data_IF_813971192686
#
_entry.id   IF_813971192686
#
_cell.length_a   1.000
_cell.length_b   1.000
_cell.length_c   1.000
_cell.angle_alpha   90.00
_cell.angle_beta   90.00
_cell.angle_gamma   90.00
#
_symmetry.space_group_name_H-M   'P 1'
#
loop_
_entity.id
_entity.type
_entity.pdbx_description
1 polymer ?
#
# COMPACT_ATOMS: atom_id res chain seq x y z
N UNK A 1 0.76 1.58 -6.36
CA UNK A 1 -0.07 3.19 -6.35
C UNK A 1 -0.67 2.95 -7.23
N UNK A 2 -2.32 3.91 -6.97
CA UNK A 2 -3.59 4.08 -7.85
C UNK A 2 -2.81 5.25 -8.80
N UNK A 3 -2.82 4.58 -10.02
CA UNK A 3 -1.81 5.66 -11.42
C UNK A 3 -3.18 7.29 -11.11
N UNK A 4 -2.39 7.94 -11.43
CA UNK A 4 -3.02 9.54 -11.03
C UNK A 4 -4.19 9.64 -11.97
N UNK A 5 -4.41 8.82 -13.10
CA UNK A 5 -5.53 8.53 -14.20
C UNK A 5 -6.68 7.77 -13.79
N UNK A 6 -6.32 7.21 -12.60
CA UNK A 6 -7.69 6.60 -11.93
C UNK A 6 -8.34 7.30 -10.83
N UNK A 7 -7.84 8.44 -10.50
CA UNK A 7 -8.23 9.27 -9.36
C UNK A 7 -8.71 10.60 -10.05
N UNK A 8 -10.19 10.67 -8.69
CA UNK A 8 -11.26 11.70 -9.98
C UNK A 8 -10.33 13.36 -9.89
N UNK A 9 -10.40 14.13 -10.48
CA UNK A 9 -9.39 15.40 -11.37
C UNK A 9 -9.23 16.26 -9.37
N UNK A 10 -10.23 15.96 -8.75
CA UNK A 10 -10.73 17.19 -7.76
C UNK A 10 -9.56 16.51 -6.84
N UNK A 11 -9.78 14.93 -6.88
CA UNK A 11 -8.95 14.91 -5.57
C UNK A 11 -7.09 14.65 -6.19
N UNK A 12 -6.81 14.59 -7.53
CA UNK A 12 -5.92 15.30 -8.10
C UNK A 12 -5.23 16.65 -7.60
N UNK A 13 -6.04 17.51 -8.32
CA UNK A 13 -6.00 18.75 -8.01
C UNK A 13 -5.55 18.72 -6.33
N UNK A 14 -6.25 18.36 -5.56
CA UNK A 14 -5.71 18.14 -3.99
C UNK A 14 -4.69 17.69 -4.21
N UNK A 15 -4.18 16.38 -4.10
CA UNK A 15 -2.65 15.88 -3.77
C UNK A 15 -1.90 16.71 -4.44
N UNK A 16 -1.50 16.95 -5.64
CA UNK A 16 -0.91 18.00 -6.50
C UNK A 16 -0.41 19.44 -5.52
N UNK A 17 -1.52 20.03 -4.80
CA UNK A 17 -1.48 20.98 -4.17
C UNK A 17 -1.07 20.67 -2.75
N UNK A 18 -1.09 20.07 -1.95
CA UNK A 18 -0.97 19.39 -1.25
C UNK A 18 1.22 18.90 -1.07
N UNK A 19 1.14 17.93 -2.52
CA UNK A 19 3.04 17.65 -2.62
C UNK A 19 3.28 19.31 -2.55
N UNK A 20 2.97 20.61 -3.82
CA UNK A 20 3.73 21.68 -3.50
C UNK A 20 3.74 22.04 -1.95
N UNK A 21 2.95 21.95 -1.29
CA UNK A 21 2.78 22.79 0.45
C UNK A 21 3.34 21.98 1.36
N UNK A 22 3.63 20.61 1.10
CA UNK A 22 4.53 19.43 2.18
C UNK A 22 3.61 19.67 3.23
N UNK A 23 2.04 18.94 2.77
CA UNK A 23 1.14 18.84 3.27
C UNK A 23 0.87 17.16 3.07
N UNK A 24 0.59 16.47 4.34
CA UNK A 24 0.33 14.90 4.30
C UNK A 24 -1.06 14.74 4.56
N UNK A 25 -1.53 14.82 3.15
CA UNK A 25 -3.11 14.76 3.13
C UNK A 25 -3.00 13.03 3.35
N UNK A 26 -2.45 12.72 2.84
CA UNK A 26 -2.53 10.68 3.13
C UNK A 26 -1.98 10.52 3.86
N UNK A 27 -2.28 9.64 5.06
CA UNK A 27 -1.41 8.67 5.65
C UNK A 27 -1.76 7.50 6.00
N UNK A 28 -0.68 6.37 6.21
CA UNK A 28 -1.15 5.05 5.82
C UNK A 28 -0.82 4.82 7.71
N UNK A 29 -1.60 4.14 8.30
CA UNK A 29 -1.77 3.53 9.61
C UNK A 29 -1.86 1.89 9.67
N UNK A 30 -0.80 1.45 10.36
CA UNK A 30 -0.25 0.22 10.91
C UNK A 30 -1.13 -0.29 12.32
N UNK A 31 -2.17 -0.66 11.91
CA UNK A 31 -2.71 -0.99 13.24
C UNK A 31 -2.50 -1.69 14.28
N UNK A 32 -1.95 -2.75 13.92
CA UNK A 32 -1.35 -4.11 14.10
C UNK A 32 -0.60 -5.01 13.10
N UNK A 33 0.56 -5.82 13.85
CA UNK A 33 1.77 -6.23 12.87
C UNK A 33 0.87 -8.07 13.17
N UNK A 34 -0.06 -8.37 13.76
CA UNK A 34 -0.40 -9.85 13.85
C UNK A 34 -1.73 -9.70 12.46
N UNK A 35 -1.09 -10.85 12.18
CA UNK A 35 -2.02 -11.45 10.86
C UNK A 35 -2.48 -12.68 10.92
N UNK A 36 -3.82 -13.02 10.64
CA UNK A 36 -4.50 -14.35 10.39
C UNK A 36 -4.01 -15.61 9.32
N UNK A 37 -3.04 -14.23 8.24
CA UNK A 37 -1.94 -15.25 7.15
C UNK A 37 -0.01 -15.42 7.99
N UNK A 38 0.70 -16.22 6.88
CA UNK A 38 1.98 -15.91 7.41
C UNK A 38 2.80 -16.34 6.16
N UNK A 39 2.30 -14.99 5.39
CA UNK A 39 2.38 -15.22 4.01
C UNK A 39 3.99 -14.44 3.79
N UNK A 40 5.10 -15.52 2.89
CA UNK A 40 6.32 -15.89 2.83
C UNK A 40 6.92 -14.58 2.57
N UNK A 41 6.32 -13.56 1.92
CA UNK A 41 6.90 -12.51 1.60
C UNK A 41 6.34 -11.38 2.62
N UNK A 42 5.74 -11.73 3.88
CA UNK A 42 5.11 -10.47 4.44
C UNK A 42 6.21 -9.55 4.88
N UNK A 43 6.52 -8.70 4.94
CA UNK A 43 7.34 -7.56 5.43
C UNK A 43 7.69 -7.12 7.09
N UNK A 44 5.75 -7.50 7.91
CA UNK A 44 5.58 -6.44 9.23
C UNK A 44 4.97 -7.84 10.09
N UNK A 45 4.78 -9.20 9.70
CA UNK A 45 3.98 -9.94 10.16
C UNK A 45 4.53 -10.28 11.67
N UNK A 46 4.26 -10.70 13.15
CA UNK A 46 4.79 -10.77 14.31
C UNK A 46 3.82 -11.77 14.75
N UNK A 47 4.21 -12.38 16.06
CA UNK A 47 3.32 -13.27 16.62
C UNK A 47 3.25 -11.98 17.73
N UNK A 48 2.22 -12.33 18.62
CA UNK A 48 1.24 -11.53 19.25
C UNK A 48 2.13 -11.08 20.82
N UNK A 49 2.78 -12.35 21.10
CA UNK A 49 3.80 -12.18 22.19
C UNK A 49 5.41 -11.20 21.26
N UNK A 50 5.34 -11.20 20.35
CA UNK A 50 6.46 -10.27 19.77
C UNK A 50 6.58 -8.77 20.16
N UNK A 51 5.31 -8.81 19.75
CA UNK A 51 4.35 -7.24 19.35
C UNK A 51 4.51 -6.98 20.82
N UNK A 52 3.71 -7.43 21.77
CA UNK A 52 3.77 -7.41 23.14
C UNK A 52 5.19 -6.72 23.57
N UNK A 53 6.10 -7.89 23.63
CA UNK A 53 8.06 -7.59 23.92
C UNK A 53 8.27 -5.78 23.31
N UNK A 54 7.35 -5.48 22.57
CA UNK A 54 7.99 -4.66 21.61
C UNK A 54 7.59 -3.34 21.81
N UNK A 55 6.67 -2.99 22.81
CA UNK A 55 5.25 -1.84 23.75
C UNK A 55 4.26 -2.25 23.31
N UNK A 56 3.76 -2.81 22.92
CA UNK A 56 2.39 -3.73 22.51
C UNK A 56 1.40 -2.65 21.45
N UNK A 57 0.27 -3.08 21.28
CA UNK A 57 -0.54 -2.16 20.22
C UNK A 57 -0.89 -0.74 20.90
N UNK A 58 -0.97 0.56 19.99
CA UNK A 58 -1.37 1.71 20.48
C UNK A 58 -2.53 1.63 21.23
N UNK A 59 -3.55 2.31 21.69
CA UNK A 59 -4.89 2.75 22.10
C UNK A 59 -5.41 3.31 20.92
N UNK A 60 -6.68 2.95 21.41
CA UNK A 60 -8.01 3.62 20.80
C UNK A 60 -7.52 5.24 21.17
N UNK A 61 -7.49 5.28 22.01
CA UNK A 61 -7.14 6.70 22.53
C UNK A 61 -5.80 7.78 22.22
N UNK A 62 -4.43 6.99 21.97
CA UNK A 62 -3.39 7.01 21.38
C UNK A 62 -3.66 7.33 20.04
N UNK A 63 -4.37 6.23 19.10
CA UNK A 63 -4.99 6.43 17.39
C UNK A 63 -5.65 7.91 17.37
N UNK A 64 -6.66 8.36 18.12
CA UNK A 64 -7.25 9.42 17.94
C UNK A 64 -6.80 10.80 18.51
N UNK A 65 -5.64 10.71 19.06
CA UNK A 65 -4.99 11.59 19.61
C UNK A 65 -3.85 12.02 18.27
N UNK A 66 -3.07 10.98 17.76
CA UNK A 66 -2.27 11.00 16.55
C UNK A 66 -3.63 12.04 15.47
N UNK A 67 -4.83 11.16 14.99
CA UNK A 67 -5.64 11.55 14.28
C UNK A 67 -5.85 13.19 14.43
N UNK A 68 -6.27 13.66 15.31
CA UNK A 68 -6.51 15.16 15.96
C UNK A 68 -5.57 15.92 15.32
N UNK A 69 -4.06 15.37 15.43
CA UNK A 69 -3.19 16.07 14.99
C UNK A 69 -2.94 16.20 13.55
N UNK A 70 -2.90 14.72 13.07
CA UNK A 70 -2.65 14.46 11.55
C UNK A 70 -3.79 15.57 11.26
N UNK A 71 -5.15 15.62 11.41
CA UNK A 71 -6.68 16.56 10.75
C UNK A 71 -5.58 18.20 10.92
N UNK A 72 -4.63 18.30 12.35
CA UNK A 72 -4.55 19.81 11.87
C UNK A 72 -3.84 20.68 11.30
N UNK A 73 -3.30 19.45 10.97
CA UNK A 73 -1.75 19.79 9.37
C UNK A 73 -1.90 18.85 7.90
N UNK A 74 -3.41 18.79 7.82
CA UNK A 74 -4.60 18.83 6.74
C UNK A 74 -4.18 17.44 5.93
N UNK A 75 -4.46 16.11 6.70
CA UNK A 75 -4.50 15.20 6.24
C UNK A 75 -6.06 14.92 6.37
N UNK A 76 -6.18 14.35 5.25
CA UNK A 76 -7.78 13.92 4.90
C UNK A 76 -7.98 12.78 4.51
N UNK A 77 -7.31 11.67 3.60
CA UNK A 77 -6.79 10.22 3.65
C UNK A 77 -6.39 9.86 4.57
N UNK A 78 -7.12 8.68 4.85
CA UNK A 78 -5.97 7.67 5.40
C UNK A 78 -6.26 6.07 5.36
N UNK A 79 -5.19 5.57 5.45
CA UNK A 79 -5.52 4.08 4.90
C UNK A 79 -5.26 3.18 5.94
N UNK A 80 -6.18 2.43 6.58
CA UNK A 80 -5.91 1.29 7.54
C UNK A 80 -5.51 0.01 7.23
N UNK A 81 -4.38 -0.09 7.62
CA UNK A 81 -3.75 -1.61 7.45
C UNK A 81 -2.64 -1.98 8.18
N UNK A 82 -2.07 -3.20 8.24
CA UNK A 82 -1.12 -4.25 9.16
C UNK A 82 -1.20 -4.78 8.88
N UNK A 83 -0.59 -6.06 9.67
CA UNK A 83 -0.75 -7.18 9.30
C UNK A 83 -2.16 -7.70 8.65
N UNK A 84 -3.07 -8.05 9.77
CA UNK A 84 -4.55 -8.09 9.48
C UNK A 84 -5.15 -6.96 9.64
N UNK A 85 -5.72 -5.49 9.42
CA UNK A 85 -6.41 -4.41 10.36
C UNK A 85 -7.78 -4.84 11.52
N UNK A 86 -8.39 -5.84 10.84
CA UNK A 86 -9.21 -6.13 11.50
C UNK A 86 -9.06 -7.43 12.10
N UNK A 87 -7.87 -7.32 12.87
CA UNK A 87 -7.47 -8.32 14.28
C UNK A 87 -6.89 -7.20 15.32
N UNK A 88 -6.94 -6.00 14.69
CA UNK A 88 -7.09 -5.02 15.88
C UNK A 88 -8.25 -5.00 16.74
N UNK A 89 -7.87 -5.25 17.89
CA UNK A 89 -9.29 -5.44 18.64
C UNK A 89 -10.70 -4.77 18.70
N UNK A 90 -9.87 -3.20 18.64
CA UNK A 90 -10.98 -2.34 18.69
C UNK A 90 -11.09 -1.59 17.30
N UNK A 91 -10.99 -2.05 16.43
CA UNK A 91 -11.08 -1.82 14.84
C UNK A 91 -12.18 -1.16 13.97
N UNK A 92 -13.65 -1.53 14.61
CA UNK A 92 -14.80 -0.98 14.57
C UNK A 92 -15.04 -0.15 15.08
N UNK A 93 -14.86 0.49 16.76
CA UNK A 93 -14.72 1.80 17.24
C UNK A 93 -14.12 2.62 16.51
N UNK A 94 -13.22 2.26 16.91
CA UNK A 94 -11.72 3.19 15.96
C UNK A 94 -11.83 3.87 14.36
N UNK A 95 -12.88 3.04 13.91
CA UNK A 95 -13.10 2.54 12.31
C UNK A 95 -14.13 4.48 12.31
N UNK A 96 -15.10 3.93 12.95
CA UNK A 96 -16.40 4.70 13.27
C UNK A 96 -15.53 6.20 14.07
N UNK A 97 -15.09 6.51 14.66
CA UNK A 97 -14.38 7.82 15.64
C UNK A 97 -13.51 8.43 14.47
N UNK A 98 -12.65 7.53 13.37
CA UNK A 98 -12.27 8.19 12.89
C UNK A 98 -13.19 8.91 11.49
N UNK A 99 -13.92 8.02 11.20
CA UNK A 99 -15.25 8.34 9.98
C UNK A 99 -16.16 10.11 10.71
N UNK A 100 -16.20 9.56 12.38
CA UNK A 100 -16.54 10.61 13.14
C UNK A 100 -16.37 12.44 12.57
N UNK A 101 -14.92 12.18 12.67
CA UNK A 101 -13.86 13.22 12.45
C UNK A 101 -13.59 13.74 11.12
N UNK A 102 -14.16 12.98 10.06
CA UNK A 102 -14.27 13.43 8.56
C UNK A 102 -13.42 12.92 7.69
N UNK A 103 -12.49 12.04 8.53
CA UNK A 103 -11.55 11.21 7.55
C UNK A 103 -12.27 10.19 6.43
N UNK A 104 -11.53 10.24 5.38
CA UNK A 104 -11.89 9.41 4.06
C UNK A 104 -10.92 8.34 4.31
N UNK A 105 -11.45 6.96 4.66
CA UNK A 105 -10.53 5.85 4.99
C UNK A 105 -10.87 5.10 3.61
N UNK A 106 -10.05 4.44 3.90
CA UNK A 106 -9.82 3.36 2.84
C UNK A 106 -9.09 2.20 3.69
N UNK A 107 -9.13 0.77 3.23
CA UNK A 107 -8.79 -0.14 4.05
C UNK A 107 -8.29 -1.23 3.02
N UNK A 108 -6.54 -2.06 3.58
CA UNK A 108 -6.33 -2.74 3.47
C UNK A 108 -6.47 -4.24 4.14
N UNK A 109 -6.94 -5.29 3.50
CA UNK A 109 -7.62 -6.47 4.18
C UNK A 109 -7.19 -7.64 3.31
N UNK A 110 -7.22 -9.01 3.71
CA UNK A 110 -7.04 -9.83 3.45
C UNK A 110 -8.61 -10.93 3.14
N UNK A 111 -9.42 -9.84 3.63
CA UNK A 111 -10.56 -9.93 3.53
C UNK A 111 -11.74 -11.37 3.92
N UNK A 112 -10.52 -12.29 5.05
CA UNK A 112 -11.15 -13.40 5.32
C UNK A 112 -12.02 -13.41 6.38
N UNK A 113 -11.69 -12.08 7.06
CA UNK A 113 -12.40 -11.64 8.51
C UNK A 113 -13.78 -10.33 8.17
N UNK A 114 -14.18 -10.38 6.91
CA UNK A 114 -15.36 -9.57 6.93
C UNK A 114 -16.08 -10.51 7.15
N UNK A 115 -17.21 -9.92 7.93
CA UNK A 115 -18.54 -10.75 8.40
C UNK A 115 -19.27 -9.44 8.71
N UNK A 116 -20.81 -9.84 8.47
CA UNK A 116 -21.71 -9.35 8.47
C UNK A 116 -22.06 -8.18 9.23
N UNK A 117 -20.87 -7.91 10.41
CA UNK A 117 -21.46 -6.66 11.14
C UNK A 117 -20.31 -5.91 10.35
N UNK A 118 -19.58 -5.98 10.14
CA UNK A 118 -18.28 -5.46 9.42
C UNK A 118 -19.26 -4.83 8.19
N UNK A 119 -19.65 -5.41 7.19
CA UNK A 119 -20.18 -4.93 6.43
C UNK A 119 -21.44 -4.17 6.57
N UNK A 120 -22.09 -4.22 7.36
CA UNK A 120 -23.35 -3.44 7.83
C UNK A 120 -22.53 -2.07 8.20
N UNK A 121 -21.12 -2.05 9.37
CA UNK A 121 -20.51 -1.01 9.25
C UNK A 121 -20.18 -0.13 8.52
N UNK A 122 -19.76 -0.61 7.02
CA UNK A 122 -19.24 -0.27 6.46
C UNK A 122 -20.21 0.23 5.71
N UNK A 123 -21.63 -0.23 5.33
CA UNK A 123 -22.35 -0.02 4.93
C UNK A 123 -22.85 1.46 5.26
N UNK A 124 -23.25 1.43 6.72
CA UNK A 124 -23.53 2.63 7.14
C UNK A 124 -22.81 3.77 7.00
N UNK A 125 -21.43 3.67 7.55
CA UNK A 125 -20.03 4.13 7.10
C UNK A 125 -19.50 4.54 6.06
N UNK A 126 -19.77 4.66 4.89
CA UNK A 126 -18.90 4.12 3.87
C UNK A 126 -17.83 4.69 3.65
N UNK A 127 -16.43 3.11 3.49
CA UNK A 127 -15.37 3.45 3.65
C UNK A 127 -14.79 4.46 1.60
N UNK A 128 -14.04 4.77 1.12
CA UNK A 128 -13.55 5.04 0.33
C UNK A 128 -13.87 3.61 -0.46
N UNK A 129 -12.80 2.83 -0.14
CA UNK A 129 -12.51 1.77 -0.90
C UNK A 129 -11.97 0.66 0.00
N UNK A 130 -12.49 -0.35 0.29
CA UNK A 130 -11.70 -1.97 0.33
C UNK A 130 -10.77 -2.36 -0.96
N UNK A 131 -9.57 -2.44 -0.26
CA UNK A 131 -8.55 -2.93 -1.14
C UNK A 131 -8.48 -4.38 -0.33
N UNK A 132 -8.93 -5.40 -1.27
CA UNK A 132 -8.44 -6.88 -0.87
C UNK A 132 -7.17 -7.58 -1.75
N UNK A 133 -6.09 -8.01 -0.94
CA UNK A 133 -5.22 -8.65 -0.99
C UNK A 133 -5.50 -10.06 -2.09
N UNK A 134 -5.21 -10.21 -3.29
CA UNK A 134 -5.37 -11.90 -3.75
C UNK A 134 -4.39 -11.90 -4.32
N UNK A 135 -3.72 -13.42 -3.43
CA UNK A 135 -2.77 -13.59 -3.25
C UNK A 135 -2.91 -15.12 -4.51
N UNK A 136 -3.71 -15.53 -5.03
CA UNK A 136 -3.77 -16.67 -6.33
C UNK A 136 -5.42 -16.85 -6.25
N UNK A 137 -6.05 -17.83 -7.14
CA UNK A 137 -7.05 -18.22 -7.78
C UNK A 137 -7.38 -19.81 -7.20
N UNK A 138 -6.55 -20.49 -6.45
CA UNK A 138 -6.98 -22.03 -5.50
C UNK A 138 -6.39 -21.87 -4.25
N UNK A 139 -7.13 -22.63 -3.22
CA UNK A 139 -6.12 -23.01 -1.94
C UNK A 139 -5.22 -23.44 -1.70
N UNK A 140 -4.58 -24.22 -2.80
CA UNK A 140 -3.51 -24.81 -3.03
C UNK A 140 -2.16 -23.82 -2.86
N UNK A 141 -2.63 -22.60 -3.68
CA UNK A 141 -2.06 -21.44 -3.43
C UNK A 141 -1.97 -20.84 -2.51
N UNK A 142 -3.07 -20.26 -1.76
CA UNK A 142 -2.83 -19.94 -0.21
C UNK A 142 -2.21 -20.60 0.52
N UNK A 143 -2.22 -22.66 0.25
CA UNK A 143 -1.49 -23.06 1.50
C UNK A 143 -0.18 -22.85 1.08
N UNK A 144 0.25 -22.74 0.40
CA UNK A 144 1.79 -22.91 -0.12
C UNK A 144 2.53 -21.61 0.24
N UNK A 145 1.72 -20.25 -0.14
CA UNK A 145 1.82 -18.41 -0.50
C UNK A 145 2.18 -17.81 1.27
N UNK A 146 0.66 -18.07 1.67
CA UNK A 146 0.17 -17.63 2.93
C UNK A 146 0.06 -18.39 4.00
N UNK A 147 0.13 -19.87 4.19
CA UNK A 147 0.24 -21.13 5.08
C UNK A 147 -0.84 -21.32 5.61
N UNK A 148 -2.24 -20.65 4.78
CA UNK A 148 -3.48 -20.01 5.02
C UNK A 148 -4.41 -21.01 4.21
N UNK A 149 -5.08 -22.83 5.32
CA UNK A 149 -5.52 -23.84 4.90
C UNK A 149 -7.01 -22.47 4.74
N UNK A 150 -7.91 -22.88 3.20
CA UNK A 150 -9.37 -22.60 2.92
C UNK A 150 -9.10 -21.07 2.42
N UNK A 151 -7.73 -20.75 2.53
CA UNK A 151 -7.64 -18.63 2.65
C UNK A 151 -8.10 -18.32 0.95
N UNK A 152 -8.57 -18.88 -0.27
CA UNK A 152 -8.80 -18.58 -1.10
C UNK A 152 -10.05 -18.78 -1.08
N UNK A 153 -11.00 -19.31 -0.36
CA UNK A 153 -12.65 -19.71 -0.17
C UNK A 153 -13.13 -18.69 0.87
N UNK A 154 -12.30 -18.45 1.95
CA UNK A 154 -12.43 -17.61 2.79
C UNK A 154 -12.46 -15.76 2.14
N UNK A 155 -11.46 -15.73 1.25
CA UNK A 155 -11.14 -14.64 0.84
C UNK A 155 -12.44 -14.01 0.03
N UNK A 156 -13.08 -14.91 -0.57
CA UNK A 156 -13.91 -14.80 -1.91
C UNK A 156 -15.20 -14.67 -1.46
N UNK A 157 -15.47 -15.80 -0.20
CA UNK A 157 -16.87 -15.41 1.05
C UNK A 157 -16.86 -13.73 1.07
N UNK A 158 -15.60 -13.02 1.64
CA UNK A 158 -15.41 -11.86 2.24
C UNK A 158 -15.91 -10.84 0.75
N UNK A 159 -15.01 -11.42 -0.16
CA UNK A 159 -15.43 -10.31 -1.60
C UNK A 159 -16.92 -10.32 -1.93
N UNK A 160 -17.74 -11.70 -1.64
CA UNK A 160 -19.28 -11.63 -2.02
C UNK A 160 -19.70 -10.58 -0.99
N UNK A 161 -19.55 -10.92 0.02
CA UNK A 161 -20.54 -10.06 1.20
C UNK A 161 -20.29 -8.39 1.05
N UNK A 162 -19.22 -8.09 0.41
CA UNK A 162 -18.14 -6.52 -0.01
C UNK A 162 -19.34 -6.14 -1.14
N UNK A 163 -19.51 -7.18 -2.26
CA UNK A 163 -20.09 -7.19 -3.35
C UNK A 163 -21.33 -6.54 -3.02
N UNK A 164 -22.35 -7.68 -2.09
CA UNK A 164 -23.44 -8.00 -1.62
C UNK A 164 -23.91 -6.84 -0.71
N UNK A 165 -23.20 -5.77 -0.29
CA UNK A 165 -23.82 -4.56 0.32
C UNK A 165 -22.75 -3.38 -0.40
N UNK A 166 -22.76 -3.47 -1.50
CA UNK A 166 -22.53 -2.59 -2.47
C UNK A 166 -21.18 -1.63 -2.21
N UNK A 167 -20.51 -2.24 -1.11
CA UNK A 167 -19.04 -2.07 -0.98
C UNK A 167 -17.91 -1.18 -2.08
N UNK A 168 -17.41 -0.71 -2.30
CA UNK A 168 -15.96 -0.03 -3.09
C UNK A 168 -15.03 -1.09 -2.90
N UNK A 169 -15.05 -1.83 -3.90
CA UNK A 169 -13.62 -2.95 -3.59
C UNK A 169 -12.83 -2.78 -4.59
N UNK A 170 -11.27 -2.91 -4.47
CA UNK A 170 -10.37 -3.14 -5.71
C UNK A 170 -9.74 -4.43 -5.32
N UNK A 171 -9.40 -5.10 -5.82
CA UNK A 171 -8.49 -6.29 -5.63
C UNK A 171 -6.57 -5.73 -5.87
N UNK A 172 -6.19 -6.37 -4.97
CA UNK A 172 -4.68 -5.93 -5.38
C UNK A 172 -3.81 -7.19 -5.09
N UNK A 173 -3.30 -7.44 -6.82
CA UNK A 173 -2.43 -8.46 -7.31
C UNK A 173 -1.20 -8.23 -6.72
N UNK A 174 -0.71 -9.40 -5.63
CA UNK A 174 0.82 -9.70 -5.27
C UNK A 174 1.56 -10.54 -5.84
N UNK A 175 2.14 -10.12 -6.99
CA UNK A 175 2.74 -11.04 -7.46
C UNK A 175 4.09 -11.70 -7.02
N UNK A 176 4.03 -13.07 -6.66
CA UNK A 176 5.37 -13.71 -6.06
C UNK A 176 5.54 -14.77 -6.93
N UNK A 177 6.62 -15.80 -6.94
CA UNK A 177 7.26 -16.63 -7.58
C UNK A 177 6.66 -17.45 -7.51
N UNK A 178 5.98 -17.78 -6.50
CA UNK A 178 4.86 -19.09 -5.69
C UNK A 178 3.29 -19.08 -6.96
N UNK A 179 2.85 -17.74 -6.97
CA UNK A 179 1.75 -17.35 -7.58
C UNK A 179 1.72 -16.43 -9.16
N UNK A 180 2.93 -16.25 -10.11
CA UNK A 180 3.02 -15.40 -10.80
C UNK A 180 2.58 -16.49 -12.16
N UNK A 181 2.23 -17.48 -12.26
CA UNK A 181 1.68 -18.22 -13.23
C UNK A 181 0.26 -18.01 -12.99
N UNK A 182 -0.36 -17.99 -11.94
CA UNK A 182 -1.84 -17.64 -11.93
C UNK A 182 -2.38 -16.69 -12.37
N UNK A 183 -1.43 -15.66 -12.80
CA UNK A 183 -1.76 -13.66 -13.11
C UNK A 183 -2.83 -13.37 -14.26
N UNK A 184 -3.00 -13.87 -15.08
CA UNK A 184 -4.00 -13.94 -15.80
C UNK A 184 -5.24 -14.22 -14.96
N UNK A 185 -5.30 -15.70 -14.60
CA UNK A 185 -6.77 -16.61 -13.87
C UNK A 185 -7.23 -15.11 -12.64
N UNK A 186 -6.42 -14.47 -12.51
CA UNK A 186 -6.24 -13.28 -11.17
C UNK A 186 -6.62 -12.04 -12.31
N UNK A 187 -6.57 -12.21 -13.35
CA UNK A 187 -7.24 -10.91 -14.06
C UNK A 187 -8.76 -11.12 -14.56
N UNK A 188 -8.87 -12.37 -14.91
CA UNK A 188 -10.23 -13.08 -15.55
C UNK A 188 -10.92 -13.19 -13.94
N UNK A 189 -10.48 -13.30 -13.19
CA UNK A 189 -11.70 -13.47 -11.50
C UNK A 189 -11.93 -11.92 -11.38
N UNK A 190 -10.81 -11.07 -11.84
CA UNK A 190 -11.54 -9.92 -11.47
C UNK A 190 -12.78 -8.77 -12.44
N UNK A 191 -12.74 -9.12 -13.67
CA UNK A 191 -13.31 -9.14 -14.76
C UNK A 191 -14.47 -9.77 -14.52
N UNK A 192 -14.85 -11.19 -13.82
CA UNK A 192 -16.00 -12.09 -13.59
C UNK A 192 -16.79 -11.30 -12.39
N UNK A 193 -15.81 -10.56 -11.83
CA UNK A 193 -16.63 -9.71 -10.38
C UNK A 193 -17.30 -8.14 -10.56
N UNK A 194 -16.25 -7.97 -12.09
CA UNK A 194 -16.74 -6.67 -12.20
C UNK A 194 -15.87 -5.48 -11.28
N UNK A 195 -14.83 -6.19 -10.49
CA UNK A 195 -13.92 -5.34 -9.82
C UNK A 195 -12.81 -4.68 -10.28
N UNK A 196 -12.28 -3.58 -9.86
CA UNK A 196 -10.98 -3.06 -9.98
C UNK A 196 -9.67 -3.69 -9.39
N UNK A 197 -8.85 -3.48 -10.33
CA UNK A 197 -7.26 -4.14 -10.41
C UNK A 197 -6.41 -3.70 -9.85
N UNK A 198 -5.33 -3.97 -9.49
CA UNK A 198 -3.50 -3.29 -9.12
C UNK A 198 -2.87 -4.44 -9.12
N UNK A 199 -2.29 -4.72 -10.34
CA UNK A 199 -1.57 -5.81 -10.02
C UNK A 199 0.35 -5.15 -9.50
N UNK A 200 0.49 -5.95 -8.51
CA UNK A 200 1.86 -4.81 -7.53
C UNK A 200 3.21 -6.13 -7.90
N UNK A 201 3.74 -6.04 -8.90
CA UNK A 201 5.19 -7.27 -8.58
C UNK A 201 6.39 -6.78 -7.87
N UNK A 202 6.01 -5.58 -6.86
CA UNK A 202 7.26 -5.01 -6.28
C UNK A 202 7.15 -5.73 -4.47
N UNK A 203 8.24 -6.42 -4.59
CA UNK A 203 8.48 -6.96 -3.09
C UNK A 203 9.52 -6.48 -2.36
N UNK A 204 9.01 -5.72 -1.50
CA UNK A 204 10.26 -5.33 -0.16
C UNK A 204 11.51 -6.05 -0.27
N UNK A 205 12.73 -5.42 -0.31
CA UNK A 205 13.96 -5.86 0.28
C UNK A 205 13.60 -6.11 1.67
N UNK A 206 13.31 -5.46 2.47
CA UNK A 206 13.12 -4.48 3.90
C UNK A 206 12.20 -5.54 4.61
N UNK A 207 12.35 -6.87 5.72
CA UNK A 207 11.38 -6.92 6.99
C UNK A 207 11.86 -6.30 7.49
N UNK A 208 10.61 -5.79 8.56
CA UNK A 208 11.13 -5.12 9.92
C UNK A 208 11.24 -5.86 11.10
N UNK A 209 12.28 -5.15 11.79
CA UNK A 209 12.97 -5.73 12.89
C UNK A 209 12.34 -6.59 13.75
N UNK A 210 11.82 -8.24 13.62
CA UNK A 210 11.28 -8.71 14.65
C UNK A 210 10.07 -9.16 13.60
N UNK A 211 9.77 -9.24 12.09
CA UNK A 211 9.03 -9.80 11.32
C UNK A 211 9.18 -11.50 11.83
N UNK A 212 7.91 -11.98 11.47
CA UNK A 212 8.38 -13.69 11.71
C UNK A 212 8.09 -14.42 10.42
N UNK A 213 8.24 -13.18 8.91
CA UNK A 213 8.82 -14.28 8.00
C UNK A 213 10.37 -14.97 8.04
N UNK A 214 9.39 -16.42 7.40
CA UNK A 214 10.84 -17.66 7.70
C UNK A 214 11.76 -17.35 6.30
N UNK A 215 11.49 -16.36 5.45
CA UNK A 215 11.90 -16.93 3.90
C UNK A 215 12.64 -15.87 3.95
N UNK A 216 14.13 -15.39 3.43
CA UNK A 216 14.75 -13.77 2.45
C UNK A 216 13.29 -13.87 1.11
N UNK A 217 13.54 -12.12 1.82
CA UNK A 217 12.55 -11.79 0.85
C UNK A 217 12.36 -11.55 -0.56
N UNK A 218 13.87 -11.78 -0.96
CA UNK A 218 14.19 -11.87 -2.52
C UNK A 218 13.99 -13.30 -3.07
N UNK A 219 13.84 -14.27 -1.96
CA UNK A 219 13.09 -16.07 -2.72
C UNK A 219 11.88 -15.70 -2.85
N UNK A 220 11.08 -15.13 -2.77
CA UNK A 220 9.43 -14.83 -3.26
C UNK A 220 9.65 -13.71 -4.87
N UNK A 221 10.55 -13.16 -4.76
CA UNK A 221 10.49 -12.36 -5.95
C UNK A 221 10.79 -12.91 -7.43
N UNK A 222 9.26 -13.08 -8.32
CA UNK A 222 9.45 -13.25 -9.86
C UNK A 222 10.79 -12.71 -10.19
N UNK A 223 11.32 -14.00 -11.64
CA UNK A 223 11.85 -13.18 -12.08
C UNK A 223 11.88 -11.91 -12.91
N UNK A 224 12.85 -11.06 -13.30
CA UNK A 224 12.23 -9.91 -13.93
C UNK A 224 11.50 -10.49 -14.89
N UNK A 225 12.15 -11.32 -16.22
CA UNK A 225 11.19 -11.17 -17.32
C UNK A 225 9.92 -11.65 -17.29
N UNK A 226 9.80 -12.53 -16.53
CA UNK A 226 8.30 -12.57 -15.65
C UNK A 226 7.42 -11.97 -15.21
N UNK A 227 7.59 -10.93 -14.23
CA UNK A 227 7.31 -9.43 -13.77
C UNK A 227 6.81 -8.68 -15.13
N UNK A 228 7.73 -8.69 -15.96
CA UNK A 228 7.83 -7.57 -17.22
C UNK A 228 6.72 -7.86 -18.16
N UNK A 229 6.63 -9.23 -18.20
CA UNK A 229 5.47 -9.68 -18.89
C UNK A 229 4.07 -10.13 -18.14
N UNK A 230 4.01 -10.02 -16.73
CA UNK A 230 3.23 -10.23 -16.82
C UNK A 230 2.48 -8.37 -15.91
N UNK A 231 3.31 -7.65 -16.01
CA UNK A 231 2.87 -6.07 -15.70
C UNK A 231 2.30 -5.56 -17.38
N UNK A 232 3.05 -5.87 -18.48
CA UNK A 232 2.71 -5.38 -19.54
C UNK A 232 0.79 -6.54 -19.89
N UNK A 233 0.95 -7.55 -19.30
CA UNK A 233 -0.16 -8.05 -19.65
C UNK A 233 -1.48 -7.25 -18.72
N UNK A 234 -1.18 -6.85 -17.50
CA UNK A 234 -2.20 -6.18 -16.81
C UNK A 234 -2.46 -5.12 -17.25
N UNK A 235 -1.33 -4.23 -17.98
CA UNK A 235 -1.21 -3.13 -18.51
C UNK A 235 -2.57 -2.79 -19.74
N UNK A 236 -1.84 -4.18 -20.67
CA UNK A 236 -2.92 -4.34 -22.00
C UNK A 236 -4.62 -4.52 -21.42
N UNK A 237 -4.49 -5.50 -20.35
CA UNK A 237 -5.78 -5.92 -19.73
C UNK A 237 -6.72 -4.40 -19.26
N UNK A 238 -5.61 -3.45 -19.28
CA UNK A 238 -6.82 -2.07 -18.41
C UNK A 238 -6.73 -1.24 -19.40
N UNK A 239 -6.03 -1.48 -20.61
CA UNK A 239 -5.96 0.05 -21.45
C UNK A 239 -5.96 -0.27 -23.19
N UNK A 240 -6.30 -2.30 -23.15
CA UNK A 240 -5.70 -2.37 -24.36
C UNK A 240 -4.52 -2.74 -24.94
N UNK A 241 -4.65 -3.02 -26.59
CA UNK A 241 -3.40 -3.44 -27.08
C UNK A 241 -2.75 -2.46 -27.22
N UNK A 242 -3.20 -1.15 -27.55
CA UNK A 242 -2.62 0.30 -27.87
C UNK A 242 -1.49 0.34 -26.82
N UNK A 243 -1.84 -0.52 -25.98
CA UNK A 243 -0.88 0.50 -24.47
C UNK A 243 0.69 0.16 -25.16
N UNK A 244 0.49 -1.10 -25.76
CA UNK A 244 2.17 -1.60 -26.11
C UNK A 244 2.70 -1.09 -26.94
N UNK A 245 1.79 -0.20 -28.07
CA UNK A 245 2.23 0.66 -29.00
C UNK A 245 2.82 2.14 -28.33
N UNK A 246 1.86 2.60 -27.54
CA UNK A 246 2.44 3.70 -26.67
C UNK A 246 3.57 3.80 -26.02
N UNK A 247 3.93 2.64 -25.03
CA UNK A 247 5.15 2.19 -23.95
C UNK A 247 6.14 2.29 -25.40
N UNK A 248 6.37 1.58 -26.06
CA UNK A 248 7.33 1.82 -27.28
C UNK A 248 7.72 2.79 -27.41
N UNK A 249 6.66 3.62 -28.15
CA UNK A 249 7.11 5.35 -28.19
C UNK A 249 7.60 5.96 -27.67
N UNK A 250 6.68 6.20 -26.48
CA UNK A 250 7.42 6.75 -25.21
C UNK A 250 9.15 6.29 -24.76
N UNK A 251 9.46 5.04 -24.98
CA UNK A 251 10.75 4.62 -24.48
C UNK A 251 11.49 4.85 -26.07
N UNK A 252 11.28 4.77 -27.24
CA UNK A 252 11.79 5.36 -28.36
C UNK A 252 12.43 6.59 -27.90
N UNK A 253 10.97 7.51 -27.49
CA UNK A 253 11.51 8.85 -26.74
C UNK A 253 12.70 9.17 -26.11
N UNK A 254 12.58 8.14 -24.65
CA UNK A 254 13.16 8.37 -23.88
C UNK A 254 15.13 7.95 -24.17
N UNK A 255 15.40 7.12 -25.49
CA UNK A 255 16.35 6.73 -26.04
C UNK A 255 16.91 7.74 -27.04
N UNK A 256 16.15 8.43 -27.95
CA UNK A 256 16.53 9.70 -27.99
C UNK A 256 16.99 10.49 -27.57
N UNK A 257 17.15 11.16 -25.95
CA UNK A 257 16.95 12.05 -25.12
C UNK A 257 15.89 12.88 -24.87
N UNK A 258 14.92 12.58 -24.96
CA UNK A 258 13.52 12.84 -25.17
C UNK A 258 12.59 12.92 -24.03
N UNK A 259 13.42 13.54 -22.62
CA UNK A 259 12.48 12.66 -21.29
C UNK A 259 11.63 14.13 -21.45
N UNK A 260 10.04 13.73 -21.15
CA UNK A 260 9.17 14.16 -20.91
C UNK A 260 9.35 15.18 -19.85
N UNK A 261 10.12 14.78 -18.91
CA UNK A 261 10.57 15.55 -17.40
C UNK A 261 11.71 15.57 -17.26
N UNK A 262 12.21 16.93 -16.94
CA UNK A 262 13.71 17.29 -16.28
C UNK A 262 14.39 16.39 -15.44
N UNK A 263 15.28 15.66 -15.78
CA UNK A 263 15.98 14.83 -14.79
C UNK A 263 16.51 15.73 -13.49
N UNK A 264 16.16 17.05 -13.20
CA UNK A 264 17.03 17.94 -12.20
C UNK A 264 16.53 17.76 -10.97
N UNK A 265 16.72 17.43 -10.10
CA UNK A 265 15.65 17.28 -8.67
C UNK A 265 16.82 16.49 -7.39
N UNK A 266 16.36 17.21 -6.41
CA UNK A 266 17.37 16.49 -5.23
C UNK A 266 15.69 16.07 -4.49
N UNK A 267 15.88 14.80 -3.97
CA UNK A 267 14.93 13.94 -3.00
C UNK A 267 14.26 13.40 -4.14
N UNK A 268 13.01 12.42 -3.37
CA UNK A 268 12.37 10.93 -3.91
C UNK A 268 11.41 12.12 -4.57
N UNK A 269 11.22 11.27 -5.90
CA UNK A 269 10.37 11.52 -7.17
C UNK A 269 8.83 11.22 -6.67
N UNK A 270 8.65 10.00 -5.68
CA UNK A 270 7.50 9.73 -5.41
C UNK A 270 6.92 11.12 -4.35
N UNK A 271 5.46 10.53 -3.69
CA UNK A 271 4.76 11.66 -2.95
C UNK A 271 5.48 11.11 -1.37
N UNK A 272 6.53 10.26 -0.77
CA UNK A 272 6.70 10.22 0.63
C UNK A 272 7.54 11.39 0.66
N UNK A 273 7.67 11.83 2.11
CA UNK A 273 7.55 12.78 2.87
C UNK A 273 7.62 14.15 1.73
N UNK A 274 6.57 14.04 0.93
CA UNK A 274 5.62 15.14 0.22
C UNK A 274 4.04 15.51 0.61
N UNK A 275 3.71 14.68 0.50
CA UNK A 275 2.03 14.40 0.67
C UNK A 275 1.58 13.33 1.23
N UNK A 276 2.60 12.12 1.66
CA UNK A 276 1.93 10.88 2.12
C UNK A 276 2.99 10.50 3.56
N UNK A 277 2.51 10.25 4.42
CA UNK A 277 3.34 9.57 5.65
C UNK A 277 2.90 8.20 6.48
N UNK A 278 3.57 7.64 6.58
CA UNK A 278 3.48 5.97 7.25
C UNK A 278 3.59 6.29 8.82
N UNK A 279 2.93 5.73 9.03
CA UNK A 279 2.59 5.38 10.75
C UNK A 279 2.59 4.30 11.08
N UNK A 280 3.72 3.36 11.72
CA UNK A 280 3.28 1.86 12.07
C UNK A 280 2.85 1.90 13.20
N UNK A 281 2.54 0.45 13.68
CA UNK A 281 1.82 -0.11 14.73
C UNK A 281 2.38 0.35 16.08
N UNK A 282 3.59 0.92 16.48
CA UNK A 282 4.02 1.17 17.17
C UNK A 282 4.17 3.16 17.40
N UNK A 283 3.60 3.69 16.45
CA UNK A 283 3.04 4.98 16.57
C UNK A 283 4.10 5.74 16.33
N UNK A 284 5.29 5.05 15.06
CA UNK A 284 6.31 5.72 14.80
C UNK A 284 6.22 6.44 13.10
N UNK A 285 6.38 7.39 13.09
CA UNK A 285 6.21 7.98 11.72
C UNK A 285 7.32 7.81 10.75
N UNK A 286 7.19 7.63 9.38
CA UNK A 286 8.12 7.23 8.38
C UNK A 286 7.54 7.45 7.31
N UNK A 287 8.69 8.18 6.00
CA UNK A 287 7.74 8.98 4.57
C UNK A 287 7.05 7.69 4.25
N UNK A 288 7.46 6.46 4.37
CA UNK A 288 6.46 5.43 3.43
C UNK A 288 7.42 4.10 4.21
N UNK A 289 6.62 2.99 3.97
CA UNK A 289 7.03 1.27 4.32
C UNK A 289 7.76 1.20 3.74
N UNK A 290 8.98 1.46 2.76
CA UNK A 290 10.06 1.11 2.72
C UNK A 290 11.17 1.69 3.32
N UNK A 291 10.94 2.59 3.86
CA UNK A 291 12.04 3.54 4.38
C UNK A 291 11.96 3.46 5.78
N UNK A 292 13.28 2.81 6.43
CA UNK A 292 13.19 2.60 8.25
C UNK A 292 13.92 4.22 8.96
N UNK A 293 14.12 4.91 7.59
CA UNK A 293 14.58 6.29 8.00
C UNK A 293 14.51 7.71 7.03
N UNK A 294 14.55 9.03 7.24
CA UNK A 294 13.72 9.02 8.63
C UNK A 294 12.44 8.38 9.16
N UNK A 295 12.91 8.21 10.49
CA UNK A 295 12.00 7.84 11.41
C UNK A 295 11.71 8.79 13.05
N UNK A 296 10.11 8.91 13.12
CA UNK A 296 10.33 9.97 14.47
C UNK A 296 9.16 9.30 15.20
N UNK A 297 8.77 8.99 16.70
CA UNK A 297 7.93 8.74 17.29
C UNK A 297 7.18 9.44 18.06
N UNK A 298 6.01 9.69 17.52
CA UNK A 298 4.69 10.40 18.04
C UNK A 298 4.46 9.85 19.25
N UNK A 299 5.13 9.16 20.09
CA UNK A 299 4.79 9.42 21.36
C UNK A 299 5.55 10.27 22.27
N UNK A 300 6.33 10.76 21.79
CA UNK A 300 7.35 11.96 22.09
C UNK A 300 7.54 13.15 21.45
N UNK A 301 6.83 13.07 20.51
CA UNK A 301 6.94 14.29 19.28
C UNK A 301 5.45 14.61 18.83
N UNK A 302 4.64 15.93 18.50
CA UNK A 302 4.12 16.10 17.89
C UNK A 302 4.01 15.68 16.36
N UNK A 303 2.80 15.41 15.97
CA UNK A 303 2.67 15.33 14.19
C UNK A 303 3.35 15.95 13.75
N UNK A 304 3.15 17.48 13.86
CA UNK A 304 3.61 18.50 13.09
C UNK A 304 5.04 18.36 12.68
N UNK A 305 5.83 18.18 14.02
CA UNK A 305 7.08 18.47 14.35
C UNK A 305 7.76 17.06 13.50
N UNK A 306 7.35 15.97 13.86
CA UNK A 306 7.87 15.14 13.24
C UNK A 306 7.40 14.92 11.68
N UNK A 307 6.38 15.34 10.81
CA UNK A 307 6.20 16.02 9.66
C UNK A 307 7.40 16.51 9.28
N UNK A 308 7.60 17.80 9.60
CA UNK A 308 8.68 18.89 9.20
C UNK A 308 10.13 18.14 9.30
N UNK A 309 10.41 17.10 10.00
CA UNK A 309 11.99 16.57 10.37
C UNK A 309 11.75 15.51 9.59
N UNK A 310 10.85 14.90 8.95
CA UNK A 310 10.31 13.91 7.82
C UNK A 310 10.76 14.78 6.47
N UNK A 311 10.10 15.77 6.37
CA UNK A 311 9.96 16.41 5.01
C UNK A 311 11.62 17.22 4.91
N UNK A 312 11.95 17.51 5.79
CA UNK A 312 13.49 18.25 5.79
C UNK A 312 14.68 16.86 5.25
N UNK A 313 14.44 15.78 6.28
CA UNK A 313 15.44 14.82 6.05
C UNK A 313 14.96 14.16 4.42
N UNK A 314 14.38 14.37 4.03
CA UNK A 314 13.49 13.54 2.32
C UNK A 314 13.93 14.60 1.70
N UNK A 315 14.16 16.11 1.59
CA UNK A 315 14.55 16.67 0.58
C UNK A 315 16.10 17.06 0.89
N UNK A 316 16.92 16.03 1.38
CA UNK A 316 18.44 15.94 2.01
C UNK A 316 18.39 14.80 1.21
N UNK A 317 17.67 14.03 0.52
CA UNK A 317 18.06 12.56 0.49
C UNK A 317 18.92 12.54 -0.68
N UNK A 318 20.77 12.31 -1.08
CA UNK A 318 20.41 12.34 -2.22
C UNK A 318 20.36 11.29 -3.15
N UNK A 319 20.65 11.16 -4.49
CA UNK A 319 20.64 10.38 -5.68
C UNK A 319 21.08 9.00 -5.29
N UNK A 320 20.56 7.63 -5.25
CA UNK A 320 21.77 7.07 -5.97
C UNK A 320 22.39 7.26 -7.03
N UNK A 321 24.09 7.06 -7.18
CA UNK A 321 25.11 7.22 -7.74
C UNK A 321 24.28 6.80 -9.61
N UNK A 322 23.70 5.89 -9.41
CA UNK A 322 23.60 5.02 -10.84
C UNK A 322 22.20 5.51 -11.21
N UNK A 323 21.20 6.14 -10.36
CA UNK A 323 20.05 7.06 -10.89
C UNK A 323 20.22 8.33 -11.15
N UNK A 324 21.40 8.90 -10.63
CA UNK A 324 21.88 10.14 -11.44
C UNK A 324 21.95 10.60 -12.87
N UNK A 325 22.17 9.20 -13.52
CA UNK A 325 23.00 9.13 -14.83
C UNK A 325 21.78 8.32 -15.83
N UNK A 326 20.60 8.03 -15.13
CA UNK A 326 19.48 7.14 -15.58
C UNK A 326 18.54 7.34 -16.48
N UNK A 327 18.80 7.21 -17.70
CA UNK A 327 17.28 8.02 -18.63
C UNK A 327 16.18 7.49 -18.51
N UNK A 328 16.01 6.50 -17.78
CA UNK A 328 14.99 5.94 -17.14
C UNK A 328 14.24 6.80 -15.64
N UNK A 329 14.73 7.40 -15.59
CA UNK A 329 14.72 7.84 -14.01
C UNK A 329 13.03 8.94 -13.62
N UNK A 330 12.60 9.24 -15.21
CA UNK A 330 11.59 9.95 -15.22
C UNK A 330 10.64 9.17 -15.34
N UNK A 331 10.33 8.24 -15.39
CA UNK A 331 9.36 6.93 -15.90
C UNK A 331 9.58 6.24 -14.70
N UNK A 332 10.60 5.78 -13.76
CA UNK A 332 11.15 4.93 -12.79
C UNK A 332 10.10 5.05 -11.31
N UNK A 333 9.43 4.44 -11.20
CA UNK A 333 8.78 4.69 -9.41
C UNK A 333 9.47 3.56 -8.58
N UNK A 334 10.84 3.34 -9.02
CA UNK A 334 11.68 2.80 -8.25
C UNK A 334 12.59 3.44 -7.47
N UNK A 335 12.41 4.54 -7.68
CA UNK A 335 13.61 5.85 -6.64
C UNK A 335 13.63 5.49 -5.62
N UNK A 336 13.47 4.44 -4.89
CA UNK A 336 13.17 4.31 -3.23
C UNK A 336 14.07 2.88 -3.16
N UNK A 337 14.35 2.11 -4.32
CA UNK A 337 14.55 1.17 -3.83
C UNK A 337 16.65 0.81 -3.76
N UNK A 338 16.88 1.99 -4.06
CA UNK A 338 18.20 2.34 -4.66
C UNK A 338 18.99 3.14 -3.16
N UNK A 339 17.97 3.47 -2.26
CA UNK A 339 18.68 4.14 -1.15
C UNK A 339 18.80 2.99 0.10
#
# INVERSE_FOLDING_TARGET
MESLQDINPVERALVNKATANRTPINATIELTPTCNFRCDMCYIRMEKSQAEKRGGLRSIEEWLHIADQLQEIGTLFILLTGGEPLLYPDFKELYIRLKEKGFILTINTNATLIDDETVRLFQRLKPRRVNVSLYGVTNGTYLNLCHATNGFDRCLEGLKRLKEYGIDTKLNLTLTRQNIKEHRQMLELADEWDLPMLTNSYISVYSRPGCATTLPLDTCRPVPDEVAHAEVEALEHKYGKEYTSYATHVLQQLERGESPVPAEGIGLACRAGKSSAWINWQGVMTPCVDMETPAVSLLSTTVSDAWKQIVTKCEQLPFHKECAGCTLRSICDLSLIHI
#
